data_IF_831043899883
#
_entry.id   IF_831043899883
#
_cell.length_a   1.000
_cell.length_b   1.000
_cell.length_c   1.000
_cell.angle_alpha   90.00
_cell.angle_beta   90.00
_cell.angle_gamma   90.00
#
_symmetry.space_group_name_H-M   'P 1'
#
loop_
_entity.id
_entity.type
_entity.pdbx_description
1 polymer ?
#
# COMPACT_ATOMS: atom_id res chain seq x y z
N UNK A 1 -2.48 -7.98 -21.96
CA UNK A 1 -2.17 -7.98 -20.37
C UNK A 1 -3.41 -8.35 -19.51
N UNK A 2 -3.35 -9.22 -18.73
CA UNK A 2 -4.71 -9.86 -17.80
C UNK A 2 -4.32 -9.10 -16.82
N UNK A 3 -5.36 -8.54 -16.45
CA UNK A 3 -5.58 -7.72 -15.31
C UNK A 3 -5.93 -8.74 -14.12
N UNK A 4 -5.16 -8.78 -13.18
CA UNK A 4 -5.46 -9.83 -12.11
C UNK A 4 -6.85 -9.41 -11.54
N UNK A 5 -7.38 -10.92 -11.01
CA UNK A 5 -8.90 -10.67 -10.25
C UNK A 5 -8.21 -9.99 -8.82
N UNK A 6 -9.54 -9.69 -8.16
CA UNK A 6 -9.74 -9.41 -7.02
C UNK A 6 -9.25 -10.56 -5.74
N UNK A 7 -9.71 -11.53 -6.12
CA UNK A 7 -9.19 -13.05 -5.17
C UNK A 7 -8.28 -13.21 -5.18
N UNK A 8 -7.10 -12.89 -6.94
CA UNK A 8 -6.20 -13.17 -6.81
C UNK A 8 -5.14 -12.38 -5.81
N UNK A 9 -5.08 -10.77 -5.77
CA UNK A 9 -5.26 -9.79 -4.99
C UNK A 9 -5.16 -10.10 -3.86
N UNK A 10 -5.97 -9.98 -3.20
CA UNK A 10 -6.45 -10.71 -1.86
C UNK A 10 -5.90 -12.01 -1.32
N UNK A 11 -5.84 -13.39 -2.23
CA UNK A 11 -5.03 -14.13 -2.08
C UNK A 11 -3.12 -14.06 -2.17
N UNK A 12 -3.18 -12.51 -2.23
CA UNK A 12 -1.68 -12.59 -2.44
C UNK A 12 -1.26 -11.58 -1.26
N UNK A 13 -2.01 -10.93 -0.47
CA UNK A 13 -2.07 -10.05 0.54
C UNK A 13 -2.43 -10.93 1.97
N UNK A 14 -1.59 -10.05 3.23
CA UNK A 14 -2.13 -10.61 4.36
C UNK A 14 -1.85 -9.18 5.34
N UNK A 15 -2.35 -9.26 6.26
CA UNK A 15 -2.60 -8.42 7.21
C UNK A 15 -3.36 -7.25 7.02
N UNK A 16 -4.42 -7.11 6.15
CA UNK A 16 -5.31 -6.47 5.26
C UNK A 16 -6.56 -6.92 4.60
N UNK A 17 -7.84 -6.50 4.71
CA UNK A 17 -7.95 -5.24 5.55
C UNK A 17 -7.81 -5.84 6.92
N UNK A 18 -7.89 -5.10 7.59
CA UNK A 18 -7.96 -5.29 9.27
C UNK A 18 -8.78 -4.19 9.82
N UNK A 19 -9.54 -4.03 11.10
CA UNK A 19 -10.27 -3.50 12.06
C UNK A 19 -9.12 -3.07 13.15
N UNK A 20 -8.42 -1.73 13.67
CA UNK A 20 -7.69 -1.45 14.55
C UNK A 20 -8.74 -1.19 15.81
N UNK A 21 -8.15 -1.56 16.64
CA UNK A 21 -8.38 -1.57 18.17
C UNK A 21 -7.87 -0.71 19.08
N UNK A 22 -7.84 0.14 20.20
CA UNK A 22 -6.88 0.52 21.23
C UNK A 22 -5.86 -0.68 21.86
N UNK A 23 -6.51 -2.01 21.99
CA UNK A 23 -5.53 -3.42 22.29
C UNK A 23 -4.11 -3.05 20.80
N UNK A 24 -4.12 -2.62 19.59
CA UNK A 24 -3.14 -2.63 18.56
C UNK A 24 -1.75 -1.46 19.42
N UNK A 25 -2.10 -0.42 20.31
CA UNK A 25 -1.41 0.67 20.40
C UNK A 25 -1.13 0.60 21.87
N UNK A 26 0.44 0.84 22.14
CA UNK A 26 1.23 0.91 22.81
C UNK A 26 0.55 1.94 23.98
N UNK A 27 0.13 2.05 25.04
CA UNK A 27 -0.78 2.92 26.50
C UNK A 27 0.56 3.71 26.84
N UNK A 28 0.84 4.84 26.71
CA UNK A 28 1.17 5.83 27.07
C UNK A 28 0.89 6.93 27.84
N UNK A 29 1.67 7.34 28.97
CA UNK A 29 1.17 8.16 30.00
C UNK A 29 0.94 9.47 29.18
N UNK A 30 2.05 9.74 28.70
CA UNK A 30 2.64 10.70 27.98
C UNK A 30 3.13 11.13 26.15
N UNK A 31 2.28 12.12 25.67
CA UNK A 31 2.71 11.36 24.10
C UNK A 31 4.19 11.60 23.82
N UNK A 32 4.96 10.64 23.77
CA UNK A 32 6.21 11.18 23.07
C UNK A 32 6.36 11.75 21.51
N UNK A 33 5.42 12.27 20.73
CA UNK A 33 4.98 13.43 20.12
C UNK A 33 4.00 14.27 19.67
N UNK A 34 4.04 15.01 20.85
CA UNK A 34 2.92 16.00 21.28
C UNK A 34 2.59 17.08 19.71
N UNK A 35 1.62 17.29 19.56
CA UNK A 35 0.51 17.72 20.23
C UNK A 35 0.06 16.18 20.19
N UNK A 36 0.42 15.36 19.67
CA UNK A 36 -0.80 13.78 18.93
C UNK A 36 -0.86 12.84 19.95
N UNK A 37 -2.13 12.86 20.71
CA UNK A 37 -2.22 11.74 21.24
C UNK A 37 -2.48 10.12 20.98
N UNK A 38 -2.43 10.03 19.86
CA UNK A 38 -2.17 9.01 19.20
C UNK A 38 -1.39 8.70 17.94
N UNK A 39 -0.87 7.73 17.54
CA UNK A 39 -0.20 7.54 16.53
C UNK A 39 -0.10 5.80 15.87
N UNK A 40 -0.09 6.04 14.58
CA UNK A 40 -0.92 4.68 14.25
C UNK A 40 0.84 4.45 13.30
N UNK A 41 2.14 3.71 13.43
CA UNK A 41 2.74 3.45 12.62
C UNK A 41 2.74 2.03 11.97
N UNK A 42 2.31 2.35 10.20
CA UNK A 42 1.69 0.71 9.49
C UNK A 42 3.20 1.11 8.57
N UNK A 43 3.11 -0.28 7.89
CA UNK A 43 3.98 -0.79 6.91
C UNK A 43 4.14 -1.63 5.71
N UNK A 44 4.32 -1.99 4.69
CA UNK A 44 4.18 -3.00 4.06
C UNK A 44 5.57 -3.17 3.51
N UNK A 45 5.30 -4.71 3.13
CA UNK A 45 6.56 -5.55 2.52
C UNK A 45 6.18 -6.10 1.33
N UNK A 46 6.94 -6.24 0.27
CA UNK A 46 6.57 -7.22 -0.60
C UNK A 46 7.81 -8.51 -0.97
N UNK A 47 7.37 -9.72 -1.02
CA UNK A 47 8.72 -10.85 -1.46
C UNK A 47 7.63 -11.82 -2.44
N UNK A 48 9.09 -13.04 -3.04
CA UNK A 48 8.31 -14.16 -3.11
C UNK A 48 7.80 -14.17 -4.48
N UNK A 49 8.20 -13.32 -5.34
CA UNK A 49 7.72 -13.47 -7.01
C UNK A 49 9.06 -13.76 -7.88
N UNK A 50 8.62 -14.69 -8.62
CA UNK A 50 9.32 -14.97 -9.79
C UNK A 50 8.46 -14.94 -11.24
N UNK A 51 9.81 -15.48 -12.03
CA UNK A 51 9.30 -15.08 -13.37
C UNK A 51 8.68 -16.56 -13.96
N UNK A 52 7.45 -16.74 -14.83
CA UNK A 52 6.81 -17.90 -15.59
C UNK A 52 6.31 -17.50 -16.98
N UNK A 53 6.87 -18.35 -18.05
CA UNK A 53 6.08 -18.29 -18.73
C UNK A 53 5.07 -18.68 -19.15
N UNK A 54 3.82 -17.82 -19.66
CA UNK A 54 2.42 -18.72 -19.38
C UNK A 54 1.59 -18.32 -20.62
N UNK A 55 1.46 -19.34 -21.79
CA UNK A 55 0.61 -18.57 -23.08
C UNK A 55 1.36 -17.56 -24.07
N UNK A 56 2.73 -17.72 -24.03
CA UNK A 56 3.61 -16.65 -24.53
C UNK A 56 3.75 -15.61 -24.18
N UNK A 57 3.38 -15.32 -22.67
CA UNK A 57 3.62 -13.71 -22.17
C UNK A 57 4.61 -14.72 -21.03
N UNK A 58 5.52 -13.42 -20.70
CA UNK A 58 6.31 -13.37 -19.39
C UNK A 58 5.42 -13.55 -18.14
N UNK A 59 5.18 -13.32 -17.03
CA UNK A 59 4.32 -13.03 -15.94
C UNK A 59 5.02 -12.87 -14.80
N UNK A 60 4.99 -12.38 -13.60
CA UNK A 60 5.18 -12.51 -12.46
C UNK A 60 4.09 -13.60 -12.14
N UNK A 61 4.69 -14.39 -10.94
CA UNK A 61 3.49 -15.53 -9.97
C UNK A 61 4.20 -15.49 -8.97
N UNK A 62 3.42 -15.50 -7.65
CA UNK A 62 3.53 -15.98 -6.69
C UNK A 62 4.13 -14.40 -5.54
N UNK A 63 3.90 -13.53 -6.05
CA UNK A 63 4.29 -12.09 -4.99
C UNK A 63 3.53 -11.92 -3.75
N UNK A 64 3.68 -11.68 -2.80
CA UNK A 64 3.21 -11.64 -1.36
C UNK A 64 3.07 -10.10 -1.18
N UNK A 65 2.51 -9.61 -0.52
CA UNK A 65 2.42 -8.46 0.15
C UNK A 65 2.08 -8.57 1.36
N UNK A 66 2.82 -8.32 2.64
CA UNK A 66 2.14 -7.93 3.70
C UNK A 66 2.20 -6.63 4.52
N UNK A 67 0.86 -6.38 5.18
CA UNK A 67 0.38 -5.15 5.89
C UNK A 67 0.39 -5.29 7.29
N UNK A 68 1.68 -4.35 7.96
CA UNK A 68 2.10 -4.54 9.01
C UNK A 68 1.87 -3.52 10.13
N UNK A 69 1.23 -3.57 11.24
CA UNK A 69 0.83 -2.58 12.31
C UNK A 69 1.96 -2.63 13.53
N UNK A 70 2.90 -1.52 13.54
CA UNK A 70 4.29 -1.92 14.17
C UNK A 70 3.79 -1.20 15.58
N UNK A 71 2.99 -2.17 16.09
CA UNK A 71 2.37 -2.17 17.93
C UNK A 71 3.54 -1.13 18.57
N UNK A 72 4.79 -1.70 18.38
CA UNK A 72 6.02 -0.64 19.37
C UNK A 72 5.85 0.56 19.47
N UNK A 73 5.75 0.83 17.92
CA UNK A 73 6.50 2.49 17.40
C UNK A 73 4.37 3.04 17.46
N UNK A 74 3.27 2.48 17.91
CA UNK A 74 2.48 3.05 17.52
C UNK A 74 1.92 3.31 19.00
N UNK A 75 1.44 4.12 19.40
CA UNK A 75 0.90 4.83 20.59
C UNK A 75 -0.47 5.22 20.72
N UNK A 76 -0.97 5.66 22.20
CA UNK A 76 -2.12 5.99 22.19
C UNK A 76 -2.14 6.59 23.58
N UNK A 77 -2.58 7.78 24.40
CA UNK A 77 -2.64 8.19 26.03
C UNK A 77 -3.64 7.66 26.38
N UNK A 78 -4.07 7.51 27.79
CA UNK A 78 -5.18 7.11 28.38
C UNK A 78 -6.42 7.90 27.87
N UNK A 79 -6.65 9.39 27.75
CA UNK A 79 -7.54 9.99 26.79
C UNK A 79 -7.94 9.74 25.36
N UNK A 80 -6.90 9.55 24.61
CA UNK A 80 -7.43 9.13 23.40
C UNK A 80 -8.22 7.79 23.22
N UNK A 81 -7.65 6.84 24.44
CA UNK A 81 -8.42 5.11 24.16
C UNK A 81 -9.70 5.38 24.56
N UNK A 82 -10.40 6.82 25.04
CA UNK A 82 -11.56 6.60 25.03
C UNK A 82 -12.67 7.06 24.09
N UNK A 83 -11.46 7.79 22.79
CA UNK A 83 -12.06 8.87 21.70
C UNK A 83 -12.51 7.87 20.21
N UNK A 84 -13.64 7.61 20.04
CA UNK A 84 -14.10 6.88 18.94
C UNK A 84 -13.46 7.66 17.78
N UNK A 85 -13.63 8.93 17.52
CA UNK A 85 -13.28 9.54 16.34
C UNK A 85 -11.96 9.43 16.48
N UNK A 86 -11.11 9.71 17.18
CA UNK A 86 -9.02 9.17 17.35
C UNK A 86 -8.91 8.05 16.74
N UNK A 87 -9.79 6.66 17.10
CA UNK A 87 -9.85 5.42 16.77
C UNK A 87 -9.75 5.42 15.11
N UNK A 88 -10.78 5.93 14.99
CA UNK A 88 -11.18 6.24 13.52
C UNK A 88 -10.33 7.03 12.52
N UNK A 89 -9.63 7.68 13.02
CA UNK A 89 -8.37 8.81 12.64
C UNK A 89 -7.45 7.82 12.27
N UNK A 90 -6.63 7.02 13.32
CA UNK A 90 -5.93 6.53 13.65
C UNK A 90 -5.69 5.04 12.77
N UNK A 91 -7.58 4.34 12.34
CA UNK A 91 -7.84 3.40 11.43
C UNK A 91 -7.33 3.46 9.94
N UNK A 92 -7.44 5.23 9.58
CA UNK A 92 -7.55 6.17 7.98
C UNK A 92 -6.18 5.91 7.80
N UNK A 93 -5.06 5.96 8.73
CA UNK A 93 -3.68 5.79 8.57
C UNK A 93 -3.15 4.16 8.13
N UNK A 94 -3.94 3.66 9.10
CA UNK A 94 -3.40 1.77 8.49
C UNK A 94 -4.31 1.77 6.89
N UNK A 95 -5.50 2.29 6.67
CA UNK A 95 -5.93 2.30 5.67
C UNK A 95 -5.21 2.78 4.43
N UNK A 96 -4.88 3.39 4.52
CA UNK A 96 -4.03 4.26 3.60
C UNK A 96 -2.93 3.06 3.53
N UNK A 97 -1.92 2.79 4.20
CA UNK A 97 -1.29 2.03 3.84
C UNK A 97 -1.30 0.46 3.42
N UNK A 98 -2.57 0.19 3.90
CA UNK A 98 -3.29 -0.90 2.97
C UNK A 98 -3.32 -1.40 2.05
N UNK A 99 -4.45 -0.18 1.47
CA UNK A 99 -4.95 0.01 -0.08
C UNK A 99 -3.86 0.72 -1.14
N UNK A 100 -2.81 1.30 -0.23
CA UNK A 100 -1.28 1.17 -1.05
C UNK A 100 -0.98 0.33 -1.49
N UNK A 101 -0.62 -0.67 -0.38
CA UNK A 101 0.16 -1.84 -0.65
C UNK A 101 -0.62 -2.79 -1.10
N UNK A 102 -2.36 -2.60 -1.68
CA UNK A 102 -3.00 -3.58 -2.49
C UNK A 102 -2.56 -3.09 -4.05
N UNK A 103 -2.58 -1.88 -3.83
CA UNK A 103 -2.46 -0.91 -4.99
C UNK A 103 -1.18 -1.67 -5.78
N UNK A 104 -0.06 -1.71 -5.51
CA UNK A 104 0.85 -2.44 -5.22
C UNK A 104 1.20 -3.78 -6.43
N UNK A 105 0.48 -4.59 -5.35
CA UNK A 105 0.32 -6.27 -5.39
C UNK A 105 -0.43 -6.06 -7.01
N UNK A 106 -1.53 -5.54 -7.32
CA UNK A 106 -2.49 -5.37 -8.27
C UNK A 106 -1.52 -5.26 -9.49
N UNK A 107 -0.95 -3.94 -9.31
CA UNK A 107 0.25 -3.74 -10.50
C UNK A 107 1.39 -4.97 -10.85
N UNK A 108 2.24 -5.07 -9.74
CA UNK A 108 2.93 -6.34 -9.83
C UNK A 108 2.48 -7.53 -10.83
N UNK A 109 1.17 -8.01 -9.94
CA UNK A 109 0.60 -8.92 -10.63
C UNK A 109 0.10 -8.91 -12.10
N UNK A 110 -0.43 -7.77 -12.63
CA UNK A 110 -0.29 -6.91 -14.19
C UNK A 110 0.98 -7.42 -14.95
N UNK A 111 2.23 -7.20 -14.52
CA UNK A 111 2.90 -6.87 -15.45
C UNK A 111 3.25 -8.64 -16.18
N UNK A 112 3.67 -8.08 -17.51
CA UNK A 112 3.83 -8.91 -17.89
C UNK A 112 4.57 -8.74 -19.36
N UNK A 113 5.77 -9.39 -20.08
CA UNK A 113 6.19 -9.50 -21.83
C UNK A 113 6.11 -10.77 -22.53
N UNK A 114 5.48 -9.80 -23.54
CA UNK A 114 5.06 -10.71 -24.68
C UNK A 114 6.67 -11.92 -24.86
N UNK A 115 6.83 -12.90 -25.44
CA UNK A 115 7.95 -13.63 -25.42
C UNK A 115 8.57 -13.48 -26.87
N UNK A 116 7.23 -13.21 -28.36
CA UNK A 116 7.95 -12.89 -29.25
C UNK A 116 8.83 -11.47 -29.49
N UNK A 117 7.90 -10.65 -28.54
CA UNK A 117 8.45 -9.49 -28.43
C UNK A 117 10.01 -9.36 -27.89
N UNK A 118 10.34 -9.80 -26.51
CA UNK A 118 11.62 -10.68 -25.73
C UNK A 118 12.82 -11.56 -26.90
N UNK A 119 12.28 -11.89 -27.88
CA UNK A 119 12.51 -13.17 -28.73
C UNK A 119 13.22 -12.07 -29.52
N UNK A 120 12.89 -11.27 -30.17
CA UNK A 120 13.20 -9.83 -31.53
C UNK A 120 14.29 -9.09 -30.49
N UNK A 121 14.05 -8.44 -29.65
CA UNK A 121 14.80 -7.88 -28.82
C UNK A 121 16.28 -8.10 -28.21
N UNK A 122 16.19 -9.47 -27.74
CA UNK A 122 17.34 -10.33 -27.18
C UNK A 122 18.28 -10.92 -28.66
N UNK A 123 17.37 -11.45 -29.99
CA UNK A 123 17.98 -11.77 -30.72
C UNK A 123 17.89 -13.33 -30.77
N UNK A 124 17.27 -13.76 -32.14
CA UNK A 124 16.77 -15.21 -31.91
C UNK A 124 17.83 -16.52 -31.58
N UNK A 125 18.62 -15.72 -31.47
CA UNK A 125 19.74 -17.00 -30.94
C UNK A 125 19.92 -17.21 -29.27
N UNK A 126 19.65 -16.20 -28.60
CA UNK A 126 19.75 -16.50 -27.05
C UNK A 126 19.09 -17.70 -26.70
N UNK A 127 19.22 -18.45 -25.35
CA UNK A 127 18.93 -19.82 -25.20
C UNK A 127 17.72 -19.06 -24.16
N UNK A 128 16.14 -19.96 -23.81
CA UNK A 128 15.81 -19.66 -23.49
C UNK A 128 15.70 -19.43 -21.66
N UNK A 129 16.62 -19.91 -21.05
CA UNK A 129 17.46 -19.53 -19.77
C UNK A 129 17.92 -17.48 -20.18
N UNK A 130 18.64 -17.39 -20.95
CA UNK A 130 19.27 -16.33 -20.91
C UNK A 130 18.29 -15.18 -21.12
N UNK A 131 16.90 -15.66 -21.72
CA UNK A 131 15.98 -14.65 -22.20
C UNK A 131 15.04 -14.29 -20.51
N UNK A 132 14.51 -15.79 -20.01
CA UNK A 132 14.33 -15.43 -18.61
C UNK A 132 15.20 -14.74 -17.36
N UNK A 133 16.41 -14.58 -17.54
CA UNK A 133 17.61 -14.20 -16.90
C UNK A 133 16.85 -12.50 -17.08
N UNK A 134 17.38 -11.93 -18.55
CA UNK A 134 16.64 -10.92 -18.84
C UNK A 134 15.62 -10.22 -18.59
N UNK A 135 14.13 -11.28 -18.69
CA UNK A 135 13.15 -10.76 -17.99
C UNK A 135 13.34 -10.37 -17.15
N UNK A 136 13.79 -11.46 -15.83
CA UNK A 136 13.82 -11.48 -14.63
C UNK A 136 14.00 -9.73 -14.08
N UNK A 137 15.28 -9.32 -14.72
CA UNK A 137 16.32 -8.11 -14.61
C UNK A 137 14.85 -6.90 -14.77
N UNK A 138 14.22 -7.00 -15.84
CA UNK A 138 13.23 -6.00 -16.41
C UNK A 138 11.97 -5.87 -15.51
N UNK A 139 11.83 -7.28 -15.04
CA UNK A 139 10.21 -7.23 -14.16
C UNK A 139 10.93 -6.55 -12.65
N UNK A 140 12.49 -6.90 -12.26
CA UNK A 140 12.97 -6.14 -10.77
C UNK A 140 12.74 -4.65 -11.23
N UNK A 141 13.24 -4.34 -11.79
CA UNK A 141 13.46 -2.60 -12.41
C UNK A 141 11.68 -1.75 -12.27
N UNK A 142 10.89 -3.05 -12.84
CA UNK A 142 9.38 -2.41 -12.84
C UNK A 142 8.76 -2.38 -11.22
N UNK A 143 9.11 -3.91 -10.63
CA UNK A 143 8.57 -3.76 -9.32
C UNK A 143 9.56 -2.86 -8.46
N UNK A 144 10.64 -2.63 -8.34
CA UNK A 144 11.72 -1.50 -7.58
C UNK A 144 10.88 -0.23 -8.15
N UNK A 145 10.56 0.45 -9.44
CA UNK A 145 9.47 1.24 -9.67
C UNK A 145 7.97 1.78 -9.41
N UNK A 146 7.47 0.06 -9.29
CA UNK A 146 6.08 0.82 -8.37
C UNK A 146 6.29 0.86 -6.99
N UNK A 147 7.51 -0.46 -5.95
CA UNK A 147 7.62 0.30 -5.03
C UNK A 147 8.35 1.82 -4.77
N UNK A 148 8.40 2.33 -5.70
CA UNK A 148 9.09 3.83 -5.28
C UNK A 148 7.96 4.41 -5.46
N UNK A 149 7.17 4.63 -6.67
CA UNK A 149 6.33 5.49 -6.58
C UNK A 149 5.21 5.27 -5.31
N UNK A 150 4.63 3.85 -4.96
CA UNK A 150 3.91 3.54 -3.83
C UNK A 150 4.41 4.22 -2.44
N UNK A 151 6.00 4.13 -2.23
CA UNK A 151 6.46 4.60 -1.35
C UNK A 151 6.20 6.51 -1.12
N UNK A 152 6.67 7.10 -2.55
CA UNK A 152 6.37 8.29 -2.37
C UNK A 152 4.84 8.55 -2.14
N UNK A 153 3.54 7.96 -2.57
CA UNK A 153 2.31 8.57 -2.50
C UNK A 153 2.11 8.18 -0.70
N UNK A 154 2.90 7.05 0.05
CA UNK A 154 2.09 6.67 1.10
C UNK A 154 3.55 8.07 2.27
N UNK A 155 4.33 8.30 1.32
CA UNK A 155 4.53 9.38 2.22
C UNK A 155 4.48 11.06 2.35
N UNK A 156 3.78 11.39 1.26
CA UNK A 156 2.50 12.50 0.70
C UNK A 156 1.16 12.57 1.85
N UNK A 157 0.73 11.38 1.58
CA UNK A 157 -0.42 11.15 2.38
C UNK A 157 -0.45 11.20 3.93
N UNK A 158 0.75 10.55 4.30
CA UNK A 158 0.79 10.26 5.86
C UNK A 158 1.78 10.89 6.58
N UNK A 159 1.76 11.49 7.89
CA UNK A 159 2.86 12.26 8.39
C UNK A 159 3.80 11.85 8.51
N UNK A 160 5.14 12.76 8.42
CA UNK A 160 6.45 12.07 8.28
C UNK A 160 7.03 11.96 10.23
N UNK A 161 6.95 10.68 10.12
CA UNK A 161 7.79 10.84 11.63
C UNK A 161 8.46 11.33 12.14
N UNK A 162 9.77 11.98 11.05
CA UNK A 162 10.77 12.24 11.43
C UNK A 162 10.05 13.79 11.70
N UNK A 163 10.18 14.36 10.90
CA UNK A 163 9.90 15.88 10.40
C UNK A 163 8.46 16.46 11.45
N UNK A 164 7.60 15.36 11.84
CA UNK A 164 6.22 15.73 12.49
C UNK A 164 5.64 16.42 10.93
N UNK A 165 6.23 16.65 9.76
CA UNK A 165 5.31 17.42 8.87
C UNK A 165 3.96 16.34 8.81
N UNK A 166 2.61 17.07 8.58
CA UNK A 166 1.53 16.56 8.35
C UNK A 166 1.34 16.30 7.15
N UNK A 167 0.83 14.71 6.92
CA UNK A 167 0.98 14.64 5.72
C UNK A 167 -0.47 15.14 4.85
N UNK A 168 -1.07 14.57 3.81
CA UNK A 168 -2.55 15.31 3.33
C UNK A 168 -3.71 15.00 3.72
N UNK A 169 -3.68 13.49 4.50
CA UNK A 169 -5.04 12.97 5.06
C UNK A 169 -5.01 14.34 6.64
N UNK A 170 -3.96 14.06 7.53
CA UNK A 170 -4.00 15.06 8.83
C UNK A 170 -3.91 16.40 8.12
N UNK A 171 -3.76 16.68 7.47
CA UNK A 171 -4.19 18.35 7.28
C UNK A 171 -5.68 18.48 6.70
N UNK A 172 -6.15 17.32 5.94
CA UNK A 172 -7.64 17.54 5.47
C UNK A 172 -8.51 17.18 6.31
N UNK A 173 -8.20 16.32 7.45
CA UNK A 173 -9.07 15.76 8.59
C UNK A 173 -8.88 16.39 9.40
N UNK A 174 -7.55 17.60 9.66
CA UNK A 174 -7.07 18.10 10.79
C UNK A 174 -7.19 17.52 12.19
N UNK A 175 -6.07 16.40 12.34
CA UNK A 175 -5.67 15.22 13.34
C UNK A 175 -7.61 15.01 13.96
N UNK A 176 -8.15 14.58 12.99
CA UNK A 176 -10.12 14.04 13.38
C UNK A 176 -10.49 15.18 13.63
N UNK A 177 -10.02 16.25 13.64
CA UNK A 177 -10.90 17.53 14.36
C UNK A 177 -12.03 17.96 13.05
N UNK A 178 -11.80 17.85 11.75
CA UNK A 178 -12.58 17.90 10.73
C UNK A 178 -13.59 16.72 10.34
N UNK A 179 -14.35 16.37 11.22
CA UNK A 179 -15.36 15.09 10.92
C UNK A 179 -16.03 15.29 9.91
N UNK A 180 -16.21 16.41 8.98
CA UNK A 180 -16.97 15.98 7.63
C UNK A 180 -15.66 15.93 6.43
N UNK A 181 -14.16 16.23 6.92
CA UNK A 181 -13.27 15.61 5.75
C UNK A 181 -13.10 14.19 6.25
N UNK A 182 -13.30 13.58 7.37
CA UNK A 182 -13.13 12.62 8.31
C UNK A 182 -14.26 11.77 7.49
N UNK A 183 -15.05 11.90 7.47
CA UNK A 183 -16.32 10.97 6.58
C UNK A 183 -16.02 10.99 5.04
N UNK A 184 -15.33 11.60 4.59
CA UNK A 184 -14.99 11.97 3.07
C UNK A 184 -14.43 10.58 2.57
N UNK A 185 -12.99 10.89 3.70
CA UNK A 185 -12.20 10.11 3.61
C UNK A 185 -12.36 8.47 4.40
N UNK A 186 -13.21 8.06 5.00
CA UNK A 186 -13.88 6.89 5.29
C UNK A 186 -14.73 6.18 4.26
N UNK A 187 -15.53 7.37 3.47
CA UNK A 187 -16.57 6.75 2.50
C UNK A 187 -15.07 6.14 1.32
N UNK A 188 -14.25 7.22 1.03
CA UNK A 188 -13.33 6.61 0.19
C UNK A 188 -12.46 5.39 0.58
N UNK A 189 -11.90 4.75 1.67
CA UNK A 189 -11.41 3.97 2.54
C UNK A 189 -13.02 2.59 1.97
N UNK A 190 -13.61 2.92 2.52
CA UNK A 190 -14.79 2.07 1.84
C UNK A 190 -14.97 1.36 1.09
N UNK A 191 -15.40 2.21 -0.12
CA UNK A 191 -15.54 2.12 -1.60
C UNK A 191 -14.06 1.42 -1.88
N UNK A 192 -13.06 1.90 -1.88
CA UNK A 192 -11.86 1.30 -2.57
C UNK A 192 -11.56 -0.10 -2.13
N UNK A 193 -11.84 -0.20 -0.33
CA UNK A 193 -12.18 -1.79 0.03
C UNK A 193 -13.18 -2.33 -0.93
N UNK A 194 -14.52 -2.19 -1.32
CA UNK A 194 -15.30 -3.18 -1.81
C UNK A 194 -14.61 -3.31 -3.10
N UNK A 195 -15.01 -2.24 -4.18
CA UNK A 195 -14.63 -2.00 -5.63
C UNK A 195 -13.22 -2.81 -5.64
N UNK A 196 -12.39 -2.91 -5.02
CA UNK A 196 -10.85 -3.09 -5.66
C UNK A 196 -10.30 -1.74 -6.42
N UNK A 197 -10.73 -0.50 -6.56
CA UNK A 197 -10.59 0.22 -7.00
C UNK A 197 -8.99 0.64 -7.20
N UNK A 198 -8.47 1.25 -7.73
CA UNK A 198 -7.11 1.34 -7.80
C UNK A 198 -7.42 2.88 -6.82
N UNK A 199 -6.56 2.71 -5.65
CA UNK A 199 -6.59 4.00 -4.70
C UNK A 199 -5.56 5.40 -4.92
N UNK A 200 -4.26 5.26 -5.01
CA UNK A 200 -3.98 6.20 -6.01
C UNK A 200 -4.51 6.40 -6.94
N UNK A 201 -5.18 6.07 -8.13
CA UNK A 201 -5.30 6.67 -9.02
C UNK A 201 -6.93 7.58 -8.66
N UNK A 202 -7.19 6.75 -7.61
CA UNK A 202 -8.95 7.48 -7.12
C UNK A 202 -8.42 8.86 -6.42
N UNK A 203 -7.45 9.48 -6.01
CA UNK A 203 -6.60 10.13 -5.47
C UNK A 203 -6.44 10.94 -6.24
N UNK A 204 -5.37 10.87 -7.12
CA UNK A 204 -4.94 11.51 -8.68
C UNK A 204 -6.29 12.22 -9.07
N UNK A 205 -7.07 11.58 -9.80
CA UNK A 205 -8.71 11.88 -10.29
C UNK A 205 -9.25 13.09 -9.25
N UNK A 206 -9.42 12.90 -8.31
CA UNK A 206 -9.98 13.75 -7.07
C UNK A 206 -8.71 15.06 -6.64
N UNK A 207 -7.65 15.03 -7.21
CA UNK A 207 -6.45 16.44 -7.55
C UNK A 207 -6.03 16.11 -5.87
N UNK A 208 -6.05 14.98 -5.21
CA UNK A 208 -5.54 14.66 -3.77
C UNK A 208 -4.26 14.58 -3.72
N UNK A 209 -3.47 13.74 -4.75
CA UNK A 209 -1.86 13.26 -5.15
C UNK A 209 -1.68 13.79 -6.45
#
# INVERSE_FOLDING_TARGET
MATPTFHEIQAAMTGFPRTLAWTNFRSVKTSPSPPHEAMTSASFSSTGWRVTLVKGEYRITGARVNVDINTGASFATASAQTSTDLLTHEQGHFDITGLIARDIISQILSLSYDESVVAVVRGVGNSSQARINWVTQEFQKDVNRIGREAKAALDRLQTDPVTGVDGIYDTQTNHSQNTTAQAVWNTRFQQAKITNTNFQLDLKLAGIL
#
